data_IF_403482144080
#
_entry.id   IF_403482144080
#
_cell.length_a   1.000
_cell.length_b   1.000
_cell.length_c   1.000
_cell.angle_alpha   90.00
_cell.angle_beta   90.00
_cell.angle_gamma   90.00
#
_symmetry.space_group_name_H-M   'P 1'
#
loop_
_entity.id
_entity.type
_entity.pdbx_description
1 polymer ?
#
# COMPACT_ATOMS: atom_id res chain seq x y z
N UNK A 1 25.75 10.37 15.15
CA UNK A 1 26.17 9.80 13.53
C UNK A 1 24.43 10.10 13.08
N UNK A 2 24.56 10.45 11.89
CA UNK A 2 23.38 10.93 11.36
C UNK A 2 22.26 10.00 10.92
N UNK A 3 20.89 10.11 11.21
CA UNK A 3 20.02 9.47 11.30
C UNK A 3 19.72 8.93 9.54
N UNK A 4 19.48 8.31 8.96
CA UNK A 4 18.48 8.07 7.75
C UNK A 4 17.40 7.82 7.92
N UNK A 5 16.65 8.53 6.85
CA UNK A 5 15.25 8.14 6.84
C UNK A 5 14.94 7.57 5.41
N UNK A 6 13.34 6.58 5.45
CA UNK A 6 13.02 6.30 4.77
C UNK A 6 11.18 6.21 4.71
N UNK A 7 10.77 6.73 3.89
CA UNK A 7 9.06 6.34 3.36
C UNK A 7 8.84 5.09 3.62
N UNK A 8 8.36 4.11 3.95
CA UNK A 8 7.47 3.09 3.47
C UNK A 8 6.32 2.68 3.10
N UNK A 9 5.87 2.32 2.15
CA UNK A 9 4.80 2.10 1.12
C UNK A 9 3.85 0.93 1.27
N UNK A 10 3.22 0.41 2.32
CA UNK A 10 2.83 -0.85 1.91
C UNK A 10 1.73 -0.65 0.90
N UNK A 11 1.58 -1.51 -0.18
CA UNK A 11 0.38 -1.39 -1.06
C UNK A 11 -0.74 -2.17 -1.08
N UNK A 12 -1.56 -1.38 -1.49
CA UNK A 12 -3.54 -2.14 -1.06
C UNK A 12 -3.86 -2.45 -2.26
N UNK A 13 -3.71 -2.95 -3.67
CA UNK A 13 -3.59 -2.88 -5.15
C UNK A 13 -4.82 -3.50 -4.96
N UNK A 14 -6.17 -2.75 -5.17
CA UNK A 14 -7.24 -2.86 -5.82
C UNK A 14 -8.42 -3.85 -5.20
N UNK A 15 -8.18 -4.92 -5.17
CA UNK A 15 -9.62 -5.33 -4.37
C UNK A 15 -9.55 -4.97 -2.48
N UNK A 16 -8.25 -4.60 -2.01
CA UNK A 16 -8.60 -4.55 -0.90
C UNK A 16 -8.78 -2.45 -0.62
N UNK A 17 -8.41 -2.18 -1.58
CA UNK A 17 -8.95 -0.22 -1.28
C UNK A 17 -10.55 -0.56 -1.73
N UNK A 18 -11.33 -0.83 -2.87
CA UNK A 18 -12.26 -0.97 -2.60
C UNK A 18 -13.30 -1.45 -1.69
N UNK A 19 -12.50 -2.28 -0.99
CA UNK A 19 -13.52 -2.74 0.30
C UNK A 19 -12.71 -2.29 1.81
N UNK A 20 -12.02 -1.02 1.63
CA UNK A 20 -11.40 -0.36 2.89
C UNK A 20 -12.27 0.79 3.14
N UNK A 21 -12.62 0.85 4.29
CA UNK A 21 -13.15 2.17 4.54
C UNK A 21 -12.43 3.85 4.00
N UNK A 22 -12.89 3.99 3.59
CA UNK A 22 -12.05 5.57 2.94
C UNK A 22 -10.84 5.20 1.85
N UNK A 23 -11.90 3.98 1.25
CA UNK A 23 -10.34 3.89 0.28
C UNK A 23 -9.42 5.08 -1.02
N UNK A 24 -10.41 6.05 -1.38
CA UNK A 24 -10.15 6.52 -1.97
C UNK A 24 -9.27 7.75 -1.75
N UNK A 25 -10.19 8.28 -0.30
CA UNK A 25 -9.56 9.65 0.80
C UNK A 25 -7.82 8.55 0.79
N UNK A 26 -7.76 7.62 1.45
CA UNK A 26 -6.97 7.23 2.08
C UNK A 26 -5.55 6.73 1.00
N UNK A 27 -5.78 7.38 -0.30
CA UNK A 27 -4.84 6.66 -1.35
C UNK A 27 -4.88 8.15 -1.81
N UNK A 28 -5.10 9.39 -1.46
CA UNK A 28 -4.72 10.43 -1.47
C UNK A 28 -4.16 11.10 -0.78
N UNK A 29 -4.50 10.60 0.38
CA UNK A 29 -3.61 11.33 1.77
C UNK A 29 -1.90 10.57 1.61
N UNK A 30 -1.84 9.10 0.97
CA UNK A 30 -0.51 8.87 1.02
C UNK A 30 0.45 9.55 -0.45
N UNK A 31 -0.54 9.52 -1.05
CA UNK A 31 -0.02 10.51 -2.09
C UNK A 31 1.17 11.86 -2.16
N UNK A 32 0.14 12.46 -1.24
CA UNK A 32 1.37 14.23 -0.86
C UNK A 32 2.27 14.00 0.29
N UNK A 33 2.16 13.09 1.15
CA UNK A 33 3.70 12.75 1.60
C UNK A 33 4.75 11.90 1.03
N UNK A 34 4.60 11.27 -0.01
CA UNK A 34 5.46 10.45 -0.96
C UNK A 34 6.09 11.50 -1.81
N UNK A 35 5.20 12.03 -2.21
CA UNK A 35 5.68 13.34 -3.26
C UNK A 35 6.45 14.20 -2.67
N UNK A 36 6.14 14.72 -0.96
CA UNK A 36 7.27 15.38 -0.24
C UNK A 36 8.47 14.44 -0.23
N UNK A 37 8.45 13.27 0.47
CA UNK A 37 10.02 12.75 0.85
C UNK A 37 10.69 12.47 -0.75
N UNK A 38 9.76 12.19 -1.55
CA UNK A 38 11.20 12.17 -3.41
C UNK A 38 11.37 13.68 -3.05
N UNK A 39 11.01 14.79 -3.19
CA UNK A 39 11.47 15.87 -3.37
C UNK A 39 12.48 16.13 -2.41
N UNK A 40 12.40 15.30 -0.85
CA UNK A 40 13.21 15.86 -0.29
C UNK A 40 14.72 14.59 -0.23
N UNK A 41 14.67 14.19 -1.33
CA UNK A 41 15.66 13.15 -1.62
C UNK A 41 15.53 11.81 -0.76
N UNK A 42 14.46 11.92 0.06
CA UNK A 42 14.25 10.90 1.21
C UNK A 42 13.47 9.30 0.08
N UNK A 43 13.88 7.85 0.24
CA UNK A 43 13.72 6.94 -0.59
C UNK A 43 12.29 6.70 -0.17
N UNK A 44 11.71 6.31 -1.31
CA UNK A 44 10.20 6.02 -1.12
C UNK A 44 10.24 4.08 -1.38
N UNK A 45 9.74 3.48 -0.56
CA UNK A 45 9.85 1.91 -0.70
C UNK A 45 8.92 1.62 -0.27
N UNK A 46 8.24 0.68 -1.46
CA UNK A 46 6.93 0.20 -2.16
C UNK A 46 6.78 -0.89 -2.02
N UNK A 47 6.30 -1.86 -0.56
CA UNK A 47 6.31 -3.12 -0.37
C UNK A 47 4.46 -3.75 -0.92
N UNK A 48 4.59 -4.47 -1.99
CA UNK A 48 3.27 -5.21 -2.31
C UNK A 48 3.12 -6.47 -1.86
N UNK A 49 2.32 -6.83 -1.17
CA UNK A 49 1.42 -7.86 -0.84
C UNK A 49 1.16 -9.17 -1.97
N UNK A 50 1.51 -10.02 -2.43
CA UNK A 50 1.09 -11.46 -3.60
C UNK A 50 0.40 -12.49 -3.08
N UNK A 51 -0.88 -11.76 -2.89
CA UNK A 51 -2.21 -13.27 -2.78
C UNK A 51 -1.49 -13.99 -3.31
N UNK A 52 -1.32 -15.76 -2.91
CA UNK A 52 -0.99 -16.77 -3.82
C UNK A 52 -2.22 -17.22 -3.91
N UNK A 53 -2.79 -17.46 -4.86
CA UNK A 53 -4.59 -17.86 -5.22
C UNK A 53 -4.40 -18.73 -4.42
N UNK A 54 -5.43 -19.09 -3.69
CA UNK A 54 -6.17 -19.98 -2.68
C UNK A 54 -6.36 -21.06 -4.22
N UNK A 55 -5.41 -22.44 -4.10
CA UNK A 55 -5.68 -23.87 -5.40
C UNK A 55 -7.54 -23.99 -4.49
N UNK A 56 -8.16 -23.89 -5.35
CA UNK A 56 -9.49 -24.78 -5.37
C UNK A 56 -10.36 -25.35 -3.87
N UNK A 57 -10.58 -24.25 -3.29
CA UNK A 57 -11.02 -24.79 -2.11
C UNK A 57 -12.73 -23.61 -2.36
N UNK A 58 -13.52 -24.62 -2.96
CA UNK A 58 -14.83 -23.84 -3.53
C UNK A 58 -15.44 -23.80 -2.07
N UNK A 59 -15.59 -22.50 -1.90
CA UNK A 59 -16.34 -21.70 -0.77
C UNK A 59 -18.16 -21.95 -1.56
N UNK A 60 -18.49 -23.11 -1.26
CA UNK A 60 -20.01 -23.14 -1.44
C UNK A 60 -20.94 -22.58 -0.31
N UNK A 61 -21.58 -21.21 -0.30
CA UNK A 61 -22.13 -21.03 0.81
C UNK A 61 -23.32 -21.70 0.82
N UNK A 62 -23.96 -22.42 2.21
CA UNK A 62 -24.91 -22.92 2.23
C UNK A 62 -26.11 -21.52 2.46
#
# INVERSE_FOLDING_TARGET
MPSRGARVVIDRRNAPVAMAYRGAGTVAAIAGPSERARAAGVPVVTVRHRVRAAVDAEFTPA
#
